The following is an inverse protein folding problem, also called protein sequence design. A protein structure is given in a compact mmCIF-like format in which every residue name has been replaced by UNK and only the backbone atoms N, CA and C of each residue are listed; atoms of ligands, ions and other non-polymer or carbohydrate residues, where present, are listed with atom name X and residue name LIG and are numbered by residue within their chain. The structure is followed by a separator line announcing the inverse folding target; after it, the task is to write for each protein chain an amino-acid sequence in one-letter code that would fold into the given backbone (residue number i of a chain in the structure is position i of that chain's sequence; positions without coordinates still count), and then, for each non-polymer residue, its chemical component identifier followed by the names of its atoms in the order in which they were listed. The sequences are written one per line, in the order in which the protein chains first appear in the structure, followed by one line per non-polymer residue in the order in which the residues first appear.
data_IF_731057511586
#
_entry.id   IF_731057511586
#
_cell.length_a   1.000
_cell.length_b   1.000
_cell.length_c   1.000
_cell.angle_alpha   90.00
_cell.angle_beta   90.00
_cell.angle_gamma   90.00
#
_symmetry.space_group_name_H-M   'P 1'
#
loop_
_entity.id
_entity.type
_entity.pdbx_description
1 polymer ?
#
# COMPACT_ATOMS: atom_id res chain seq x y z
N UNK A 1 71.94 -5.29 -20.66
CA UNK A 1 70.72 -6.15 -22.13
C UNK A 1 70.23 -5.40 -22.99
N UNK A 2 70.70 -5.73 -24.15
CA UNK A 2 69.68 -5.21 -25.30
C UNK A 2 68.73 -5.02 -25.57
N UNK A 3 68.26 -3.74 -25.60
CA UNK A 3 66.76 -3.13 -26.44
C UNK A 3 66.06 -4.06 -27.27
N UNK A 4 65.10 -4.16 -27.46
CA UNK A 4 64.12 -4.72 -28.07
C UNK A 4 62.96 -4.00 -28.37
N UNK A 5 63.13 -2.67 -28.82
CA UNK A 5 61.97 -2.12 -29.31
C UNK A 5 60.91 -2.90 -30.20
N UNK A 6 59.80 -2.92 -29.48
CA UNK A 6 58.46 -3.74 -30.85
C UNK A 6 57.99 -2.52 -31.63
N UNK A 7 58.61 -3.65 -32.76
CA UNK A 7 58.07 -3.01 -34.27
C UNK A 7 56.74 -2.48 -34.30
N UNK A 8 57.20 -0.72 -34.91
CA UNK A 8 55.86 0.17 -35.17
C UNK A 8 55.00 -0.64 -35.83
N UNK A 9 55.17 -1.56 -36.43
CA UNK A 9 54.02 -1.72 -37.41
C UNK A 9 53.18 -2.99 -36.22
N UNK A 10 53.20 -3.53 -35.10
CA UNK A 10 52.80 -4.12 -34.54
C UNK A 10 51.05 -3.40 -33.46
N UNK A 11 51.85 -1.96 -33.23
CA UNK A 11 51.40 -1.16 -33.26
C UNK A 11 49.95 -0.21 -33.70
N UNK A 12 50.75 -0.62 -34.82
CA UNK A 12 49.64 0.38 -36.06
C UNK A 12 48.77 -0.57 -36.32
N UNK A 13 48.56 -1.91 -36.02
CA UNK A 13 48.01 -2.62 -36.65
C UNK A 13 46.77 -3.16 -35.25
N UNK A 14 47.29 -2.80 -33.93
CA UNK A 14 46.64 -2.47 -32.54
C UNK A 14 45.84 -1.33 -32.70
N UNK A 15 46.06 -0.44 -33.28
CA UNK A 15 45.30 0.69 -33.14
C UNK A 15 44.56 0.37 -34.47
N UNK A 16 44.62 0.33 -35.44
CA UNK A 16 43.52 -0.18 -36.25
C UNK A 16 42.05 -0.94 -36.28
N UNK A 17 42.88 -2.10 -35.34
CA UNK A 17 41.25 -2.73 -34.74
C UNK A 17 40.94 -2.01 -33.58
N UNK A 18 41.53 -0.90 -33.35
CA UNK A 18 40.64 -0.37 -31.96
C UNK A 18 39.54 0.17 -32.64
N UNK A 19 39.74 1.10 -33.29
CA UNK A 19 39.15 1.83 -34.06
C UNK A 19 37.89 1.41 -34.73
N UNK A 20 37.86 0.37 -34.96
CA UNK A 20 36.15 -0.17 -35.58
C UNK A 20 35.08 -1.13 -35.02
N UNK A 21 35.10 -0.19 -33.40
CA UNK A 21 34.07 -1.01 -32.77
C UNK A 21 33.33 0.00 -31.51
N UNK A 22 33.60 1.71 -31.78
CA UNK A 22 33.21 2.72 -31.05
C UNK A 22 32.24 3.43 -32.05
N UNK A 23 30.75 3.35 -31.52
CA UNK A 23 29.85 4.14 -32.04
C UNK A 23 29.99 5.28 -31.35
N UNK A 24 30.75 6.34 -32.16
CA UNK A 24 31.03 7.81 -31.48
C UNK A 24 29.80 8.46 -31.85
N UNK A 25 29.56 9.42 -31.17
CA UNK A 25 28.51 10.87 -31.46
C UNK A 25 28.58 11.40 -32.82
N UNK A 26 27.19 11.81 -33.18
CA UNK A 26 27.45 12.49 -35.17
C UNK A 26 28.57 13.33 -35.10
N UNK A 27 28.34 14.09 -33.83
CA UNK A 27 29.80 15.24 -34.02
C UNK A 27 31.43 14.93 -33.79
N UNK A 28 31.41 13.66 -33.96
CA UNK A 28 32.58 13.34 -34.26
C UNK A 28 33.00 12.45 -35.54
N UNK A 29 31.88 11.81 -36.29
CA UNK A 29 32.44 11.21 -37.19
C UNK A 29 32.53 11.86 -38.55
N UNK A 30 33.50 12.14 -38.88
CA UNK A 30 34.37 12.88 -39.76
C UNK A 30 33.33 12.30 -41.78
N UNK A 31 33.52 13.51 -42.67
CA UNK A 31 32.71 13.66 -43.63
C UNK A 31 31.84 12.18 -44.15
N UNK A 32 32.92 11.21 -44.44
CA UNK A 32 32.71 9.77 -45.24
C UNK A 32 31.78 9.25 -44.05
N UNK A 33 31.86 9.19 -42.63
CA UNK A 33 31.44 8.13 -41.58
C UNK A 33 29.83 8.72 -42.14
N UNK A 34 29.83 10.23 -42.02
CA UNK A 34 28.15 10.84 -42.52
C UNK A 34 27.71 10.51 -43.30
N UNK A 35 27.93 10.39 -44.89
CA UNK A 35 27.30 9.79 -45.96
C UNK A 35 27.01 8.81 -45.48
N UNK A 36 27.85 7.66 -45.65
CA UNK A 36 27.47 6.62 -44.75
C UNK A 36 26.13 6.07 -44.01
N UNK A 37 26.25 6.58 -43.11
CA UNK A 37 25.02 6.67 -42.43
C UNK A 37 23.75 7.46 -42.84
N UNK A 38 23.95 8.44 -43.55
CA UNK A 38 22.47 8.82 -44.42
C UNK A 38 21.93 7.66 -45.35
N UNK A 39 22.94 6.73 -45.69
CA UNK A 39 22.94 6.47 -47.12
C UNK A 39 22.20 5.02 -46.44
N UNK A 40 22.51 4.65 -45.30
CA UNK A 40 21.93 3.60 -45.05
C UNK A 40 21.12 3.62 -43.62
N UNK A 41 20.61 4.78 -43.40
CA UNK A 41 19.46 5.34 -42.53
C UNK A 41 19.61 4.90 -41.12
N UNK A 42 20.91 4.85 -40.95
CA UNK A 42 21.07 4.39 -39.35
C UNK A 42 20.80 5.63 -38.80
N UNK A 43 21.14 7.11 -38.83
CA UNK A 43 20.76 8.61 -38.02
C UNK A 43 19.30 8.27 -38.00
N UNK A 44 18.23 7.69 -39.26
CA UNK A 44 16.89 7.61 -38.31
C UNK A 44 16.69 6.79 -37.73
N UNK A 45 17.41 5.13 -37.88
CA UNK A 45 17.17 4.49 -36.80
C UNK A 45 17.40 4.85 -35.34
N UNK A 46 18.43 5.55 -35.31
CA UNK A 46 18.84 5.67 -34.17
C UNK A 46 17.82 7.12 -33.43
N UNK A 47 17.60 8.00 -34.48
CA UNK A 47 16.86 9.06 -33.57
C UNK A 47 15.46 8.39 -33.53
N UNK A 48 14.66 6.87 -34.33
CA UNK A 48 13.42 6.46 -33.80
C UNK A 48 13.24 5.50 -32.35
N UNK A 49 14.97 5.31 -32.23
CA UNK A 49 15.28 4.12 -30.63
C UNK A 49 15.15 5.45 -30.02
N UNK A 50 15.57 6.56 -29.95
CA UNK A 50 15.66 7.52 -28.85
C UNK A 50 14.34 8.18 -28.90
N UNK A 51 13.55 8.00 -29.63
CA UNK A 51 12.07 8.52 -29.44
C UNK A 51 11.05 7.69 -28.83
N UNK A 52 11.23 5.92 -29.15
CA UNK A 52 10.94 4.89 -28.50
C UNK A 52 11.22 5.00 -26.81
N UNK A 53 12.74 4.74 -26.67
CA UNK A 53 13.30 5.31 -25.04
C UNK A 53 12.64 6.07 -24.34
N UNK A 54 12.18 7.23 -25.06
CA UNK A 54 11.79 8.57 -24.64
C UNK A 54 10.34 8.07 -24.13
N UNK A 55 9.42 7.52 -24.84
CA UNK A 55 8.23 7.45 -25.14
C UNK A 55 7.86 6.09 -23.79
N UNK A 56 8.21 5.21 -23.97
CA UNK A 56 8.90 4.12 -23.05
C UNK A 56 9.21 4.90 -21.88
N UNK A 57 9.62 5.87 -21.59
CA UNK A 57 9.82 6.02 -20.40
C UNK A 57 9.19 6.89 -19.87
N UNK A 58 8.68 7.87 -20.60
CA UNK A 58 7.20 8.68 -20.57
C UNK A 58 5.91 7.75 -19.75
N UNK A 59 5.89 6.70 -20.76
CA UNK A 59 4.90 5.66 -20.74
C UNK A 59 5.26 5.08 -18.97
N UNK A 60 6.13 4.45 -18.68
CA UNK A 60 6.64 4.49 -17.18
C UNK A 60 6.66 5.35 -15.91
N UNK A 61 6.78 7.00 -16.47
CA UNK A 61 6.57 7.38 -15.50
C UNK A 61 5.48 7.53 -14.86
N UNK A 62 4.29 7.65 -16.20
CA UNK A 62 3.25 8.03 -16.21
C UNK A 62 2.18 6.80 -15.07
N UNK A 63 2.59 5.66 -15.62
CA UNK A 63 2.16 4.64 -14.82
C UNK A 63 2.73 4.67 -13.40
N UNK A 64 4.03 4.80 -13.06
CA UNK A 64 4.48 4.89 -12.08
C UNK A 64 4.06 6.13 -10.89
N UNK A 65 3.44 6.88 -11.47
CA UNK A 65 2.71 8.10 -10.51
C UNK A 65 1.31 7.67 -10.26
N UNK A 66 0.46 6.82 -11.39
CA UNK A 66 -1.13 6.49 -11.13
C UNK A 66 -0.69 5.35 -9.98
N UNK A 67 0.21 4.98 -9.94
CA UNK A 67 0.51 3.67 -8.96
C UNK A 67 0.61 4.18 -7.33
N UNK A 68 1.49 5.75 -8.09
CA UNK A 68 1.64 6.11 -6.45
C UNK A 68 0.37 6.92 -5.82
N UNK A 69 -0.50 7.33 -6.44
CA UNK A 69 -1.50 7.92 -6.40
C UNK A 69 -2.81 6.80 -5.86
N UNK A 70 -2.53 5.17 -6.23
CA UNK A 70 -3.42 4.61 -5.77
C UNK A 70 -2.82 3.71 -4.35
N UNK A 71 -1.46 3.95 -4.07
CA UNK A 71 -0.97 3.65 -3.02
C UNK A 71 -1.67 4.45 -1.94
N UNK A 72 -1.53 5.98 -2.37
CA UNK A 72 -1.66 7.27 -1.06
C UNK A 72 -3.08 7.48 -0.97
N UNK A 73 -3.97 6.73 -2.32
CA UNK A 73 -5.54 6.54 -1.41
C UNK A 73 -5.58 5.47 -0.76
N UNK A 74 -4.97 3.92 -1.00
CA UNK A 74 -4.98 2.97 -0.24
C UNK A 74 -4.87 3.15 1.09
N UNK A 75 -3.38 3.67 1.24
CA UNK A 75 -2.85 4.45 2.84
C UNK A 75 -4.12 5.36 3.53
N UNK A 76 -4.32 6.46 2.79
CA UNK A 76 -5.28 7.38 3.10
C UNK A 76 -6.87 6.46 3.80
N UNK A 77 -7.57 5.68 2.71
CA UNK A 77 -8.45 4.58 3.33
C UNK A 77 -8.66 3.58 4.52
N UNK A 78 -7.44 3.29 4.81
CA UNK A 78 -6.69 2.26 5.86
C UNK A 78 -6.57 3.02 7.56
N UNK A 79 -5.97 4.30 7.14
CA UNK A 79 -5.89 5.31 8.31
C UNK A 79 -7.32 5.73 8.44
N UNK A 80 -8.53 6.16 7.55
CA UNK A 80 -9.67 6.65 7.76
C UNK A 80 -10.23 5.39 8.67
N UNK A 81 -10.34 4.09 8.29
CA UNK A 81 -10.81 2.96 8.61
C UNK A 81 -10.37 2.69 10.17
N UNK A 82 -9.25 2.84 10.25
CA UNK A 82 -9.40 2.87 11.97
C UNK A 82 -8.97 3.69 12.74
N UNK A 83 -9.31 5.06 12.50
CA UNK A 83 -9.70 6.00 13.37
C UNK A 83 -11.41 5.71 13.26
N UNK A 84 -12.29 5.49 12.19
CA UNK A 84 -13.40 5.02 12.48
C UNK A 84 -13.69 3.80 13.80
N UNK A 85 -12.93 3.05 13.35
CA UNK A 85 -13.02 1.90 14.21
C UNK A 85 -12.62 2.08 15.72
N UNK A 86 -11.81 3.19 15.98
CA UNK A 86 -11.49 3.73 17.60
C UNK A 86 -12.52 4.20 17.80
N UNK A 87 -13.03 5.38 16.78
CA UNK A 87 -14.58 6.11 17.34
C UNK A 87 -15.51 5.16 17.68
N UNK A 88 -15.83 4.36 16.79
CA UNK A 88 -16.84 2.85 17.37
C UNK A 88 -16.99 2.55 18.54
N UNK A 89 -15.50 2.00 18.95
CA UNK A 89 -15.19 0.92 19.80
C UNK A 89 -15.62 2.00 21.03
N UNK A 90 -15.10 3.38 20.96
CA UNK A 90 -15.28 4.65 22.20
C UNK A 90 -17.15 4.40 22.16
N UNK A 91 -17.72 4.84 21.17
CA UNK A 91 -18.95 4.84 21.05
C UNK A 91 -19.67 3.62 22.00
N UNK A 92 -18.86 2.60 21.68
CA UNK A 92 -19.83 1.17 22.52
C UNK A 92 -19.12 1.27 24.05
N UNK A 93 -18.37 1.88 24.13
CA UNK A 93 -17.64 2.20 25.92
C UNK A 93 -19.42 2.96 26.30
N UNK A 94 -19.80 3.66 25.98
CA UNK A 94 -20.80 4.87 26.37
C UNK A 94 -21.76 3.71 26.13
N UNK A 95 -22.86 3.03 25.07
CA UNK A 95 -23.34 2.17 25.31
C UNK A 95 -23.62 1.47 26.17
N UNK A 96 -22.21 0.06 26.11
CA UNK A 96 -22.62 -0.75 27.41
C UNK A 96 -22.36 -0.33 28.54
N UNK A 97 -22.32 1.13 28.84
CA UNK A 97 -22.46 1.77 30.34
C UNK A 97 -23.24 1.79 30.44
N UNK A 98 -24.66 2.34 29.52
CA UNK A 98 -26.26 2.47 29.48
C UNK A 98 -27.01 1.30 29.20
N UNK A 99 -26.62 -0.18 28.51
CA UNK A 99 -26.42 -1.24 29.05
C UNK A 99 -26.94 -1.98 30.17
N UNK A 100 -25.43 -1.82 30.91
CA UNK A 100 -25.44 -2.12 32.53
C UNK A 100 -26.38 -1.27 33.20
N UNK A 101 -26.87 0.19 33.31
CA UNK A 101 -27.53 0.57 33.69
C UNK A 101 -28.94 -0.08 33.96
N UNK A 102 -29.08 -0.12 32.52
CA UNK A 102 -30.62 -0.67 32.88
C UNK A 102 -30.74 -2.36 32.73
N UNK A 103 -29.93 -2.89 32.78
CA UNK A 103 -30.12 -4.07 33.54
C UNK A 103 -30.18 -4.17 35.23
N UNK A 104 -29.01 -3.64 35.49
CA UNK A 104 -29.15 -2.93 37.08
C UNK A 104 -30.47 -2.47 37.79
N UNK A 105 -30.83 -1.73 37.03
CA UNK A 105 -32.48 -1.54 37.28
C UNK A 105 -33.61 -2.26 36.91
N UNK A 106 -33.47 -2.70 35.25
CA UNK A 106 -34.35 -4.48 35.53
C UNK A 106 -34.66 -5.44 36.84
N UNK A 107 -33.29 -5.65 37.25
CA UNK A 107 -32.39 -6.54 38.11
C UNK A 107 -32.94 -6.07 39.38
N UNK A 108 -33.28 -4.80 40.00
CA UNK A 108 -34.00 -4.44 40.74
C UNK A 108 -35.43 -4.94 41.44
N UNK A 109 -35.96 -4.89 39.97
CA UNK A 109 -37.44 -5.50 40.13
C UNK A 109 -37.52 -7.05 40.58
N UNK A 110 -36.17 -7.31 40.02
CA UNK A 110 -36.39 -9.53 40.05
C UNK A 110 -34.72 -9.32 40.30
N UNK A 111 -34.30 -9.85 41.67
CA UNK A 111 -32.99 -9.67 42.00
C UNK A 111 -32.19 -11.44 41.77
N UNK A 112 -33.55 -12.30 41.98
CA UNK A 112 -33.16 -13.61 41.61
C UNK A 112 -33.62 -14.44 40.23
N UNK A 113 -33.19 -13.59 39.50
CA UNK A 113 -33.90 -14.17 38.00
C UNK A 113 -32.39 -14.67 37.38
N UNK A 114 -32.45 -15.88 37.26
CA UNK A 114 -31.22 -16.51 36.28
C UNK A 114 -31.43 -15.59 34.99
N UNK A 115 -32.17 -15.10 34.12
CA UNK A 115 -31.85 -14.59 32.68
C UNK A 115 -30.78 -13.51 32.74
N UNK A 116 -31.12 -12.18 34.75
CA UNK A 116 -30.38 -11.24 34.65
C UNK A 116 -29.22 -11.85 35.04
N UNK A 117 -28.44 -12.54 35.69
CA UNK A 117 -27.20 -12.80 35.84
C UNK A 117 -26.36 -13.32 34.11
N UNK A 118 -27.46 -14.35 33.19
CA UNK A 118 -26.75 -14.73 32.05
C UNK A 118 -26.44 -13.12 31.23
N UNK A 119 -27.41 -12.16 31.51
CA UNK A 119 -27.18 -11.01 30.37
C UNK A 119 -26.21 -10.15 31.28
N UNK A 120 -25.87 -10.10 32.60
CA UNK A 120 -24.44 -9.44 33.04
C UNK A 120 -23.24 -10.27 32.80
N UNK A 121 -22.94 -11.46 32.34
CA UNK A 121 -22.21 -12.21 32.10
C UNK A 121 -21.15 -11.92 30.80
N UNK A 122 -22.97 -11.76 29.79
CA UNK A 122 -22.37 -11.25 28.38
C UNK A 122 -22.30 -10.25 28.20
N UNK A 123 -22.79 -9.14 29.12
CA UNK A 123 -22.25 -7.73 28.73
C UNK A 123 -20.88 -7.69 29.48
N UNK A 124 -20.39 -7.85 30.52
CA UNK A 124 -19.06 -8.17 30.93
C UNK A 124 -18.68 -8.83 30.10
N UNK A 125 -18.53 -9.84 29.25
CA UNK A 125 -17.58 -10.62 28.06
C UNK A 125 -17.64 -9.34 26.97
N UNK A 126 -18.67 -8.82 27.00
CA UNK A 126 -18.41 -7.83 25.58
C UNK A 126 -17.50 -6.61 25.97
N UNK A 127 -17.95 -6.22 27.56
CA UNK A 127 -17.11 -5.10 27.25
C UNK A 127 -15.61 -5.81 27.79
N UNK A 128 -15.04 -6.49 28.54
CA UNK A 128 -14.06 -7.27 28.29
C UNK A 128 -13.10 -7.29 26.56
N UNK A 129 -13.86 -7.64 26.14
CA UNK A 129 -13.67 -7.91 24.34
C UNK A 129 -13.38 -6.88 24.08
N UNK A 130 -14.75 -5.39 23.90
CA UNK A 130 -14.40 -4.02 23.23
C UNK A 130 -12.78 -3.68 24.07
N UNK A 131 -12.47 -3.25 25.44
CA UNK A 131 -11.38 -3.01 25.72
C UNK A 131 -10.09 -3.66 25.23
N UNK A 132 -9.90 -5.07 25.13
CA UNK A 132 -9.14 -6.00 24.39
C UNK A 132 -8.84 -4.98 22.99
N UNK A 133 -9.67 -4.79 22.09
CA UNK A 133 -10.31 -4.06 20.65
C UNK A 133 -9.50 -2.82 20.67
N UNK A 134 -9.91 -2.19 21.99
CA UNK A 134 -9.55 -0.92 22.32
C UNK A 134 -8.28 -0.67 22.27
N UNK A 135 -6.78 -1.96 22.65
CA UNK A 135 -5.34 -2.00 22.52
C UNK A 135 -4.81 -2.53 21.32
N UNK A 136 -6.02 -2.35 20.17
CA UNK A 136 -5.48 -2.63 18.89
C UNK A 136 -6.73 -3.30 17.73
N UNK A 137 -6.89 -1.53 17.47
CA UNK A 137 -8.50 -1.06 16.85
C UNK A 137 -8.23 -1.92 15.57
N UNK A 138 -9.17 -2.99 14.85
CA UNK A 138 -9.44 -3.45 13.96
C UNK A 138 -10.75 -3.21 12.93
N UNK A 139 -11.50 -2.72 12.37
CA UNK A 139 -12.76 -2.27 11.86
C UNK A 139 -13.58 -3.90 11.86
N UNK A 140 -13.15 -4.77 11.26
CA UNK A 140 -13.84 -5.97 11.47
C UNK A 140 -14.53 -6.57 13.22
N UNK A 141 -13.69 -6.21 13.71
CA UNK A 141 -14.05 -6.44 15.54
C UNK A 141 -14.87 -5.60 16.30
N UNK A 142 -14.42 -4.11 15.81
CA UNK A 142 -15.51 -2.90 16.45
C UNK A 142 -16.69 -3.20 15.31
N UNK A 143 -16.89 -3.95 14.09
CA UNK A 143 -18.49 -4.26 13.46
C UNK A 143 -19.02 -5.44 14.09
N UNK A 144 -18.23 -6.43 14.52
CA UNK A 144 -18.52 -7.33 15.26
C UNK A 144 -19.36 -7.53 16.42
N UNK A 145 -18.68 -6.72 17.49
CA UNK A 145 -19.26 -6.00 18.58
C UNK A 145 -20.53 -5.33 18.98
N UNK A 146 -20.57 -4.02 17.41
CA UNK A 146 -21.64 -3.67 17.75
C UNK A 146 -22.69 -4.41 16.78
N UNK A 147 -22.58 -5.76 16.41
CA UNK A 147 -23.75 -6.27 16.17
C UNK A 147 -24.14 -7.17 17.51
N UNK A 148 -23.06 -7.81 18.24
CA UNK A 148 -23.28 -8.06 19.58
C UNK A 148 -23.87 -7.31 20.25
N UNK A 149 -23.47 -5.80 20.92
CA UNK A 149 -24.16 -5.03 21.32
C UNK A 149 -25.82 -4.85 21.09
N UNK A 150 -25.58 -4.80 19.74
CA UNK A 150 -27.08 -4.20 19.40
C UNK A 150 -28.31 -5.73 19.93
N UNK A 151 -27.64 -7.22 19.28
CA UNK A 151 -28.42 -8.08 19.90
C UNK A 151 -28.54 -7.98 21.68
N UNK A 152 -27.31 -8.07 22.20
CA UNK A 152 -27.52 -7.91 23.65
C UNK A 152 -28.70 -6.29 24.30
N UNK A 153 -28.95 -5.75 23.62
CA UNK A 153 -30.09 -4.64 24.04
C UNK A 153 -31.35 -5.12 23.47
N UNK A 154 -31.21 -5.85 22.40
CA UNK A 154 -32.76 -6.32 21.62
C UNK A 154 -33.04 -7.62 23.50
N UNK A 155 -31.99 -8.15 23.32
CA UNK A 155 -32.22 -9.45 24.67
C UNK A 155 -32.66 -8.71 25.73
N UNK A 156 -31.91 -7.47 26.34
CA UNK A 156 -32.64 -7.07 27.70
C UNK A 156 -33.83 -6.18 27.53
N UNK A 157 -34.00 -5.38 26.46
CA UNK A 157 -35.03 -5.01 26.08
C UNK A 157 -36.42 -5.86 26.34
N UNK A 158 -36.78 -7.28 25.93
CA UNK A 158 -37.27 -8.28 25.97
C UNK A 158 -37.63 -8.95 27.38
N UNK A 159 -36.40 -8.90 28.08
CA UNK A 159 -35.61 -8.78 29.10
C UNK A 159 -36.62 -7.90 30.13
N UNK A 160 -36.85 -6.55 29.85
CA UNK A 160 -37.58 -5.33 30.87
C UNK A 160 -38.61 -5.50 30.17
N UNK A 161 -39.40 -6.33 29.89
CA UNK A 161 -40.85 -5.99 29.43
C UNK A 161 -41.80 -7.29 30.00
N UNK A 162 -40.67 -8.11 30.18
CA UNK A 162 -41.37 -9.61 31.22
C UNK A 162 -41.55 -8.74 32.31
#
# INVERSE_FOLDING_TARGET
MTVALPSPLLLATLLLVAACGAERPAAERGFFGGIGAAITGEDERQARAREAEATAAETRALQARAAAIEAERRQAASAAALRDAERRLAALEGEIARLKRALAEARAGRPNDPQGAVLQDRLERLDRERAAAARRPDPATADRLERQSRELNRALEAYGRL
#
